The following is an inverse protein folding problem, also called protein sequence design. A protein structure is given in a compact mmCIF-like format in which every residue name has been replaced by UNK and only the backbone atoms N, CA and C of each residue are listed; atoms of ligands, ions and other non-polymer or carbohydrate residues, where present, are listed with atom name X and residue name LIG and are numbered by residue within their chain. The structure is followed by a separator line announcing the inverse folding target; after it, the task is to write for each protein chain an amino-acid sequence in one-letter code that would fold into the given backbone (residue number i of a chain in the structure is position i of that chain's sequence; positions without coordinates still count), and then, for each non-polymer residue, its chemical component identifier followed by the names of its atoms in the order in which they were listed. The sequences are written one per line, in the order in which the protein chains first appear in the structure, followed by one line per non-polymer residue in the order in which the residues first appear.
data_IF_026564262922
#
_entry.id   IF_026564262922
#
_cell.length_a   1.000
_cell.length_b   1.000
_cell.length_c   1.000
_cell.angle_alpha   90.00
_cell.angle_beta   90.00
_cell.angle_gamma   90.00
#
_symmetry.space_group_name_H-M   'P 1'
#
loop_
_entity.id
_entity.type
_entity.pdbx_description
1 polymer ?
#
# COMPACT_ATOMS: atom_id res chain seq x y z
N UNK A 1 -5.43 1.49 10.96
CA UNK A 1 -4.10 0.76 10.44
C UNK A 1 -2.90 0.65 11.38
N UNK A 2 -2.11 0.12 11.18
CA UNK A 2 -0.74 -0.54 12.60
C UNK A 2 -0.92 0.94 12.88
N UNK A 3 -0.20 2.09 12.12
CA UNK A 3 0.32 3.28 12.39
C UNK A 3 -0.40 3.94 13.38
N UNK A 4 -1.74 3.85 13.20
CA UNK A 4 -2.54 4.33 14.02
C UNK A 4 -2.55 4.07 15.59
N UNK A 5 -2.77 2.50 15.36
CA UNK A 5 -2.89 1.54 16.40
C UNK A 5 -1.55 1.81 17.44
N UNK A 6 -0.47 2.09 16.69
CA UNK A 6 0.86 2.22 17.37
C UNK A 6 0.76 3.49 18.35
N UNK A 7 0.71 4.48 17.72
CA UNK A 7 0.35 6.13 18.19
C UNK A 7 -0.96 6.29 18.85
N UNK A 8 -2.06 5.69 18.92
CA UNK A 8 -2.44 5.32 20.10
C UNK A 8 -2.41 4.82 21.74
N UNK A 9 -1.10 4.08 21.22
CA UNK A 9 0.00 3.08 22.15
C UNK A 9 0.82 4.24 22.47
N UNK A 10 1.28 5.26 22.50
CA UNK A 10 1.68 6.13 23.19
C UNK A 10 3.27 6.37 22.06
N UNK A 11 3.53 5.86 20.65
CA UNK A 11 5.36 6.13 20.02
C UNK A 11 4.89 7.48 19.43
N UNK A 12 5.61 8.25 19.77
CA UNK A 12 6.24 9.18 18.68
C UNK A 12 6.87 8.63 17.99
N UNK A 13 5.67 8.83 16.90
CA UNK A 13 6.46 9.05 15.24
C UNK A 13 6.75 10.46 14.43
N UNK A 14 7.09 11.07 15.36
CA UNK A 14 7.21 12.74 14.71
C UNK A 14 8.89 12.69 15.41
N UNK A 15 9.32 11.45 16.38
CA UNK A 15 11.02 11.69 16.53
C UNK A 15 11.57 11.56 15.26
N UNK A 16 12.37 12.16 15.01
CA UNK A 16 13.55 12.50 14.04
C UNK A 16 14.23 11.68 13.81
N UNK A 17 14.69 11.18 14.81
CA UNK A 17 15.83 9.84 14.85
C UNK A 17 14.72 8.68 13.86
N UNK A 18 13.29 8.56 13.98
CA UNK A 18 13.11 7.39 12.96
C UNK A 18 13.35 7.67 11.17
N UNK A 19 13.68 6.37 10.85
CA UNK A 19 13.68 6.48 9.72
C UNK A 19 13.03 5.41 8.55
N UNK A 20 12.49 4.60 9.25
CA UNK A 20 11.11 3.56 8.64
C UNK A 20 10.35 2.85 9.58
N UNK A 21 9.62 2.45 8.87
CA UNK A 21 9.17 1.17 9.60
C UNK A 21 9.44 -0.06 8.28
N UNK A 22 8.84 -1.48 8.72
CA UNK A 22 9.29 -2.38 8.24
C UNK A 22 7.72 -3.13 8.57
N UNK A 23 7.54 -4.04 7.83
CA UNK A 23 6.66 -5.18 8.64
C UNK A 23 7.09 -6.56 8.14
N UNK A 24 6.91 -7.28 8.93
CA UNK A 24 7.04 -8.69 8.86
C UNK A 24 5.78 -10.06 9.23
N UNK A 25 6.03 -10.70 7.86
CA UNK A 25 4.49 -11.10 8.29
C UNK A 25 4.41 -12.52 8.98
N UNK A 26 3.88 -12.76 10.07
CA UNK A 26 3.87 -14.05 10.13
C UNK A 26 2.67 -15.42 9.99
N UNK A 27 2.40 -15.99 10.75
CA UNK A 27 1.13 -16.86 9.36
C UNK A 27 -0.52 -16.43 9.80
N UNK A 28 -0.52 -15.93 10.49
CA UNK A 28 -1.99 -15.27 10.74
C UNK A 28 -1.72 -13.15 11.39
N UNK A 29 -0.27 -12.99 11.45
CA UNK A 29 -0.35 -11.98 12.15
C UNK A 29 0.96 -11.23 11.09
N UNK A 30 1.30 -9.59 11.70
CA UNK A 30 2.25 -8.66 11.24
C UNK A 30 2.77 -8.35 12.15
N UNK A 31 4.41 -8.05 11.99
CA UNK A 31 5.09 -7.40 13.25
C UNK A 31 5.55 -5.96 12.61
N UNK A 32 5.00 -5.01 13.37
CA UNK A 32 5.47 -3.59 12.64
C UNK A 32 6.79 -2.90 13.40
N UNK A 33 7.07 -3.01 12.93
CA UNK A 33 8.70 -2.60 13.34
C UNK A 33 9.16 -1.22 12.63
N UNK A 34 9.69 -0.31 13.68
CA UNK A 34 10.18 0.92 13.70
C UNK A 34 11.37 0.91 13.88
N UNK A 35 12.12 1.37 12.87
CA UNK A 35 13.23 1.67 12.93
C UNK A 35 13.96 2.64 12.78
N UNK A 36 14.80 3.57 13.75
CA UNK A 36 15.49 4.81 13.71
C UNK A 36 16.59 5.05 13.73
N UNK A 37 17.77 6.11 13.88
CA UNK A 37 18.81 6.46 14.27
C UNK A 37 19.64 5.81 15.69
N UNK A 38 20.83 5.25 15.84
CA UNK A 38 21.23 4.38 16.80
C UNK A 38 22.87 4.93 16.74
N UNK A 39 23.25 5.79 17.14
CA UNK A 39 24.47 6.33 17.46
C UNK A 39 24.64 6.27 15.88
N UNK A 40 26.02 5.40 15.71
CA UNK A 40 26.61 4.73 14.32
C UNK A 40 25.70 4.12 13.27
N UNK A 41 24.82 3.40 13.89
CA UNK A 41 23.70 2.01 13.08
C UNK A 41 22.43 2.40 13.16
N UNK A 42 21.62 2.14 13.32
CA UNK A 42 19.96 1.90 12.80
C UNK A 42 20.15 0.71 14.34
N UNK A 43 18.76 0.82 14.45
CA UNK A 43 17.95 0.15 15.68
C UNK A 43 16.46 0.27 15.30
N UNK A 44 15.84 -0.48 16.38
CA UNK A 44 14.24 -0.94 16.92
C UNK A 44 13.82 0.50 17.81
N UNK A 45 13.14 1.21 17.68
CA UNK A 45 12.39 1.89 18.64
C UNK A 45 11.32 1.30 18.90
N UNK A 46 10.36 1.14 18.42
CA UNK A 46 8.55 0.52 18.63
C UNK A 46 8.49 -1.21 17.91
N UNK A 47 7.73 -1.73 18.37
CA UNK A 47 7.49 -3.28 17.99
C UNK A 47 5.81 -3.34 18.41
N UNK A 48 5.37 -3.59 17.42
CA UNK A 48 3.73 -4.22 17.55
C UNK A 48 3.32 -5.42 16.64
N UNK A 49 2.05 -5.88 17.43
CA UNK A 49 1.76 -7.07 16.16
C UNK A 49 0.56 -6.69 16.12
N UNK A 50 0.33 -7.13 14.99
CA UNK A 50 -1.51 -6.81 14.28
C UNK A 50 -1.65 -7.79 13.42
N UNK A 51 -3.42 -8.17 13.77
CA UNK A 51 -3.82 -8.95 12.99
C UNK A 51 -4.69 -8.20 12.29
N UNK A 52 -5.62 -9.06 11.31
CA UNK A 52 -6.70 -8.47 10.67
C UNK A 52 -7.85 -7.58 11.60
N UNK A 53 -7.95 -8.29 12.29
CA UNK A 53 -9.00 -7.72 13.67
C UNK A 53 -8.49 -6.68 14.03
N UNK A 54 -7.06 -5.92 14.60
CA UNK A 54 -6.56 -4.86 14.86
C UNK A 54 -5.20 -5.33 15.66
N UNK A 55 -4.37 -4.37 16.43
CA UNK A 55 -3.43 -4.99 17.06
C UNK A 55 -3.22 -5.89 18.45
N UNK A 56 -2.33 -6.90 18.60
CA UNK A 56 -2.48 -8.07 19.65
C UNK A 56 -2.34 -7.44 20.68
N UNK A 57 -3.38 -7.23 22.07
CA UNK A 57 -2.96 -7.18 23.38
C UNK A 57 -1.73 -7.54 23.78
N UNK A 58 -1.56 -6.24 24.25
CA UNK A 58 0.05 -6.20 25.19
C UNK A 58 1.03 -6.66 24.47
N UNK A 59 1.05 -6.60 22.77
CA UNK A 59 1.83 -6.35 21.56
C UNK A 59 3.17 -5.40 21.63
N UNK A 60 2.87 -4.56 21.78
CA UNK A 60 3.32 -3.02 22.35
C UNK A 60 4.79 -3.11 22.64
N UNK A 61 5.31 -3.09 22.02
CA UNK A 61 7.12 -2.84 23.02
C UNK A 61 7.60 -1.85 22.04
N UNK A 62 7.97 -0.06 23.34
CA UNK A 62 8.61 0.83 23.20
C UNK A 62 9.99 0.55 23.84
N UNK A 63 11.30 0.71 22.93
CA UNK A 63 12.79 0.23 23.56
C UNK A 63 13.12 1.51 24.29
N UNK A 64 13.35 2.00 25.40
CA UNK A 64 13.91 3.14 25.66
C UNK A 64 15.49 3.42 25.23
N UNK A 65 16.05 1.94 24.87
CA UNK A 65 17.16 2.14 24.17
C UNK A 65 17.17 1.87 22.84
N UNK A 66 17.43 1.80 21.49
CA UNK A 66 16.93 0.84 20.05
C UNK A 66 18.08 -0.28 20.41
N UNK A 67 17.03 -1.26 19.91
CA UNK A 67 17.26 -2.68 20.12
C UNK A 67 18.22 -2.61 18.62
N UNK A 68 19.31 -3.74 18.76
CA UNK A 68 19.82 -3.93 17.69
C UNK A 68 18.96 -4.94 16.38
N UNK A 69 19.41 -4.30 15.18
CA UNK A 69 18.23 -4.92 13.87
C UNK A 69 18.57 -6.54 13.93
N UNK A 70 17.89 -7.15 13.59
CA UNK A 70 17.87 -8.57 13.21
C UNK A 70 18.50 -8.14 11.88
N UNK A 71 18.91 -9.65 11.31
CA UNK A 71 19.43 -10.04 9.96
C UNK A 71 18.23 -9.65 9.10
N UNK A 72 16.97 -10.43 9.36
CA UNK A 72 15.90 -10.15 8.85
C UNK A 72 15.44 -8.97 8.69
N UNK A 73 15.22 -8.17 9.86
CA UNK A 73 14.85 -6.70 9.96
C UNK A 73 15.88 -6.17 8.97
N UNK A 74 17.32 -6.01 8.79
CA UNK A 74 18.37 -5.14 8.21
C UNK A 74 18.12 -5.67 6.91
N UNK A 75 17.63 -6.32 6.26
CA UNK A 75 17.02 -7.25 4.87
C UNK A 75 16.07 -6.14 4.64
N UNK A 76 15.01 -6.21 5.13
CA UNK A 76 14.02 -5.50 4.73
C UNK A 76 14.21 -4.17 4.86
N UNK A 77 14.73 -2.98 5.80
CA UNK A 77 15.51 -2.17 5.93
C UNK A 77 15.83 -1.60 4.58
N UNK A 78 17.36 -2.59 4.05
CA UNK A 78 18.23 -2.04 3.53
C UNK A 78 17.02 -2.31 1.55
N UNK A 79 16.33 -3.38 1.59
CA UNK A 79 15.50 -3.07 0.81
C UNK A 79 14.36 -1.81 0.36
N UNK A 80 13.78 -1.45 1.29
CA UNK A 80 13.24 -0.12 1.39
C UNK A 80 13.73 0.94 1.02
N UNK A 81 15.29 1.53 1.46
CA UNK A 81 15.99 2.57 1.45
C UNK A 81 16.39 2.17 -0.29
N UNK A 82 16.75 1.26 -0.85
CA UNK A 82 17.07 0.51 -2.00
C UNK A 82 15.64 1.15 -3.11
N UNK A 83 14.52 0.80 -2.82
CA UNK A 83 13.66 1.43 -3.65
C UNK A 83 13.76 2.75 -3.18
N UNK A 84 13.52 3.29 -2.41
CA UNK A 84 13.05 4.71 -1.64
C UNK A 84 14.44 5.67 -2.49
N UNK A 85 15.09 5.04 -3.10
CA UNK A 85 16.64 5.53 -3.77
C UNK A 85 16.41 5.35 -5.22
N UNK A 86 15.43 4.84 -5.60
CA UNK A 86 14.71 4.91 -7.19
C UNK A 86 14.42 6.30 -7.84
N UNK A 87 15.31 6.64 -8.99
CA UNK A 87 13.92 7.61 -9.74
C UNK A 87 13.03 6.94 -9.76
N UNK A 88 11.55 7.35 -9.74
CA UNK A 88 10.52 7.31 -10.55
C UNK A 88 9.48 8.17 -10.06
N UNK A 89 7.92 8.21 -10.94
CA UNK A 89 7.43 8.93 -10.53
C UNK A 89 6.27 9.43 -9.32
N UNK A 90 7.20 10.88 -8.53
CA UNK A 90 6.59 10.94 -7.46
C UNK A 90 5.42 11.87 -7.54
N UNK A 91 4.51 10.97 -7.06
CA UNK A 91 3.04 12.27 -6.88
C UNK A 91 2.67 12.67 -5.83
N UNK A 92 3.59 12.53 -4.94
CA UNK A 92 3.61 13.07 -3.44
C UNK A 92 4.79 13.49 -2.86
N UNK A 93 4.60 14.40 -1.98
CA UNK A 93 6.19 14.84 -1.15
C UNK A 93 6.25 13.28 0.23
N UNK A 94 5.03 12.62 0.79
CA UNK A 94 4.98 12.05 1.48
C UNK A 94 4.52 10.41 0.53
N UNK A 95 5.47 9.23 1.02
CA UNK A 95 4.61 7.75 0.39
C UNK A 95 4.95 7.05 2.51
N UNK A 96 3.84 6.55 2.13
CA UNK A 96 3.60 5.19 3.36
C UNK A 96 4.60 4.25 2.43
N UNK A 97 4.99 3.33 3.24
CA UNK A 97 5.97 2.05 2.85
C UNK A 97 5.49 0.52 3.06
N UNK A 98 5.11 -0.37 2.62
CA UNK A 98 5.14 -1.83 3.13
C UNK A 98 6.11 -2.79 2.41
N UNK A 99 6.80 -3.68 3.51
CA UNK A 99 7.58 -4.67 3.17
C UNK A 99 7.54 -5.88 3.38
N UNK A 100 7.73 -7.13 2.41
CA UNK A 100 7.09 -8.27 2.93
C UNK A 100 8.59 -8.93 2.33
N UNK A 101 8.50 -10.34 2.84
CA UNK A 101 9.37 -11.37 2.51
C UNK A 101 8.20 -12.19 1.33
N UNK A 102 8.35 -12.59 0.26
CA UNK A 102 7.71 -13.49 -0.76
C UNK A 102 8.95 -14.47 -1.34
N UNK A 103 8.63 -15.67 -1.34
CA UNK A 103 8.92 -16.49 -2.23
C UNK A 103 8.30 -17.13 -3.56
N UNK A 104 9.21 -17.28 -4.10
CA UNK A 104 9.43 -17.89 -5.58
C UNK A 104 10.21 -18.95 -5.58
N UNK A 105 9.70 -20.42 -5.43
CA UNK A 105 9.94 -21.81 -5.70
C UNK A 105 11.62 -21.74 -4.49
N UNK A 106 12.72 -21.92 -4.41
CA UNK A 106 13.62 -22.09 -3.35
C UNK A 106 13.94 -20.62 -3.24
N UNK A 107 13.75 -19.43 -3.53
CA UNK A 107 14.49 -18.10 -3.54
C UNK A 107 13.29 -17.28 -2.91
N UNK A 108 14.10 -16.22 -1.87
CA UNK A 108 13.12 -15.66 -0.83
C UNK A 108 13.63 -14.19 -1.52
N UNK A 109 12.67 -13.33 -2.21
CA UNK A 109 12.65 -11.73 -2.08
C UNK A 109 11.80 -10.72 -0.95
N UNK A 110 12.35 -9.87 -1.19
CA UNK A 110 11.52 -8.62 -0.90
C UNK A 110 10.14 -8.00 -1.37
N UNK A 111 8.99 -7.62 -1.50
CA UNK A 111 8.40 -6.73 -2.31
C UNK A 111 8.32 -5.86 -1.23
N UNK A 112 8.67 -4.34 -2.07
CA UNK A 112 8.68 -3.28 -1.54
C UNK A 112 7.53 -2.23 -1.94
N UNK A 113 6.93 -1.78 -1.43
CA UNK A 113 4.97 -1.19 -1.85
C UNK A 113 5.72 0.26 -1.34
N UNK A 114 5.63 1.18 -2.34
CA UNK A 114 6.01 2.75 -1.90
C UNK A 114 4.06 3.79 -2.10
N UNK A 115 3.97 3.39 -1.53
CA UNK A 115 2.18 4.39 -1.66
C UNK A 115 2.31 5.95 -1.01
N UNK A 116 2.16 6.25 -2.57
CA UNK A 116 1.69 7.84 -2.55
C UNK A 116 0.43 7.90 -1.55
N UNK A 117 1.01 9.12 -0.58
CA UNK A 117 0.07 9.69 0.40
C UNK A 117 -0.37 11.00 0.57
N UNK A 118 -1.52 12.07 1.03
CA UNK A 118 -1.85 12.80 1.01
C UNK A 118 -2.04 12.80 2.67
N UNK A 119 -1.70 14.31 3.44
CA UNK A 119 -2.03 15.14 4.35
C UNK A 119 -3.54 15.58 4.42
N UNK A 120 -3.98 15.79 3.27
CA UNK A 120 -4.95 16.77 2.92
C UNK A 120 -6.48 15.32 3.37
N UNK A 121 -7.62 15.69 4.14
CA UNK A 121 -8.74 15.24 4.10
C UNK A 121 -9.67 15.11 3.15
N UNK A 122 -10.00 13.96 2.52
CA UNK A 122 -10.86 13.54 2.05
C UNK A 122 -10.25 13.72 0.34
N UNK A 123 -8.63 13.55 0.34
CA UNK A 123 -7.60 13.67 -0.92
C UNK A 123 -7.80 12.06 -1.06
N UNK A 124 -8.44 11.66 -2.52
CA UNK A 124 -8.19 10.40 -2.74
C UNK A 124 -7.05 10.17 -3.25
N UNK A 125 -5.73 9.28 -3.41
CA UNK A 125 -4.58 9.38 -4.09
C UNK A 125 -4.36 8.24 -4.57
N UNK A 126 -5.31 7.54 -5.91
CA UNK A 126 -5.20 6.80 -7.19
C UNK A 126 -4.14 6.24 -7.71
N UNK A 127 -3.24 7.33 -7.55
CA UNK A 127 -1.59 6.95 -8.45
C UNK A 127 -0.58 7.19 -7.96
N UNK A 128 0.75 7.24 -8.94
CA UNK A 128 2.43 7.46 -8.44
C UNK A 128 2.39 5.81 -7.14
N UNK A 129 1.64 4.95 -7.10
CA UNK A 129 1.66 3.81 -6.15
C UNK A 129 2.97 2.88 -6.82
N UNK A 130 4.18 2.53 -6.28
CA UNK A 130 4.81 1.72 -7.06
C UNK A 130 5.43 0.57 -6.12
N UNK A 131 5.65 -0.95 -6.89
CA UNK A 131 5.88 -2.01 -5.89
C UNK A 131 7.12 -2.45 -6.95
N UNK A 132 7.98 -2.70 -5.72
CA UNK A 132 9.74 -3.67 -6.27
C UNK A 132 9.89 -4.54 -5.68
N UNK A 133 10.47 -5.37 -6.50
CA UNK A 133 10.94 -6.83 -5.76
C UNK A 133 12.47 -6.98 -5.87
N UNK A 134 12.60 -7.09 -4.97
CA UNK A 134 14.37 -6.77 -4.59
C UNK A 134 14.93 -8.22 -4.43
N UNK A 135 16.13 -8.81 -4.48
CA UNK A 135 16.34 -9.67 -4.23
C UNK A 135 17.36 -9.44 -2.68
N UNK A 136 17.14 -9.53 -1.49
CA UNK A 136 17.41 -9.24 -0.41
C UNK A 136 19.59 -9.99 -0.15
N UNK A 137 19.52 -10.62 -0.92
CA UNK A 137 20.90 -11.53 -1.16
C UNK A 137 22.45 -10.83 -1.59
N UNK A 138 21.78 -10.07 -2.80
CA UNK A 138 22.18 -9.40 -3.88
C UNK A 138 21.97 -8.28 -3.36
N UNK A 139 20.76 -7.59 -2.56
CA UNK A 139 20.56 -5.94 -3.14
C UNK A 139 20.62 -5.51 -3.85
N UNK A 140 19.47 -6.15 -4.77
CA UNK A 140 19.38 -5.59 -5.94
C UNK A 140 17.95 -5.95 -6.74
N UNK A 141 17.54 -4.99 -7.29
CA UNK A 141 16.00 -4.80 -7.85
C UNK A 141 15.98 -5.61 -9.02
N UNK A 142 14.90 -6.30 -8.89
CA UNK A 142 14.87 -7.70 -9.92
C UNK A 142 13.48 -7.08 -10.59
N UNK A 143 12.38 -6.32 -10.06
CA UNK A 143 11.08 -6.15 -10.61
C UNK A 143 10.63 -4.76 -10.19
N UNK A 144 10.72 -3.89 -11.23
CA UNK A 144 9.51 -2.35 -10.74
C UNK A 144 7.99 -2.80 -11.57
N UNK A 145 7.57 -2.40 -10.64
CA UNK A 145 5.93 -2.31 -11.06
C UNK A 145 5.41 -0.34 -10.64
N UNK A 146 5.14 0.11 -11.52
CA UNK A 146 4.37 1.07 -11.63
C UNK A 146 2.74 1.08 -11.01
N UNK A 147 2.09 1.68 -10.79
CA UNK A 147 0.69 1.21 -10.24
C UNK A 147 0.05 2.27 -11.65
N UNK A 148 0.23 3.01 -11.92
CA UNK A 148 -0.06 4.28 -12.68
C UNK A 148 0.83 4.90 -13.23
N UNK A 149 0.80 5.66 -14.47
CA UNK A 149 1.91 6.34 -15.77
C UNK A 149 1.71 7.55 -15.03
N UNK A 150 0.60 7.90 -14.34
CA UNK A 150 0.63 9.44 -14.48
C UNK A 150 0.32 9.80 -12.83
N UNK A 151 0.11 11.05 -12.33
CA UNK A 151 -0.44 11.42 -10.71
C UNK A 151 -2.25 11.46 -11.17
N UNK A 152 -2.49 10.43 -10.03
CA UNK A 152 -4.02 10.57 -10.14
C UNK A 152 -4.77 10.98 -8.69
N UNK A 153 -4.83 12.30 -8.48
CA UNK A 153 -5.48 12.61 -7.31
C UNK A 153 -6.94 13.31 -7.36
N UNK A 154 -7.88 12.93 -7.41
CA UNK A 154 -8.87 13.74 -6.13
C UNK A 154 -9.50 14.17 -5.16
N UNK A 155 -10.79 14.92 -5.06
CA UNK A 155 -11.04 14.98 -3.99
C UNK A 155 -12.06 14.52 -3.55
N UNK A 156 -12.54 13.60 -3.03
CA UNK A 156 -13.80 12.98 -2.73
C UNK A 156 -14.63 13.61 -2.06
N UNK A 157 -16.03 13.83 -2.41
CA UNK A 157 -17.14 14.51 -1.51
C UNK A 157 -17.95 13.95 -0.57
N UNK A 158 -17.87 14.90 0.58
CA UNK A 158 -18.82 14.09 1.80
C UNK A 158 -19.59 12.95 2.07
N UNK A 159 -20.60 12.81 0.54
CA UNK A 159 -21.28 12.09 0.41
C UNK A 159 -21.27 10.80 -0.37
N UNK A 160 -19.41 10.36 -1.53
CA UNK A 160 -19.45 9.64 -1.58
C UNK A 160 -19.01 8.15 -1.44
N UNK A 161 -20.28 7.31 -1.85
CA UNK A 161 -20.48 5.82 -1.69
C UNK A 161 -19.38 4.97 -2.66
N UNK A 162 -18.45 5.17 -3.54
CA UNK A 162 -17.64 4.99 -4.36
C UNK A 162 -16.61 5.44 -4.96
N UNK A 163 -16.01 4.81 -5.58
CA UNK A 163 -14.94 5.45 -6.62
C UNK A 163 -14.76 4.53 -7.55
N UNK A 164 -14.94 5.08 -9.11
CA UNK A 164 -14.54 3.70 -10.46
C UNK A 164 -13.55 4.60 -10.78
N UNK A 165 -12.60 3.95 -11.44
CA UNK A 165 -11.75 3.85 -11.89
C UNK A 165 -11.38 3.13 -13.04
N UNK A 166 -9.88 3.64 -14.48
CA UNK A 166 -9.73 2.51 -15.15
C UNK A 166 -8.14 2.57 -14.92
N UNK A 167 -8.27 0.81 -14.65
CA UNK A 167 -7.11 0.23 -14.78
C UNK A 167 -6.00 -0.26 -16.01
N UNK A 168 -5.02 0.33 -16.15
CA UNK A 168 -4.15 0.06 -17.73
C UNK A 168 -3.65 -0.85 -18.07
N UNK A 169 -2.78 -1.37 -16.08
CA UNK A 169 -1.30 -2.19 -16.33
C UNK A 169 -1.61 -3.88 -16.36
N UNK A 170 -2.96 -4.16 -16.40
CA UNK A 170 -3.39 -5.54 -16.59
C UNK A 170 -5.11 -6.28 -16.28
N UNK A 171 -4.87 -7.41 -16.56
CA UNK A 171 -6.21 -7.77 -16.99
C UNK A 171 -7.37 -7.63 -15.17
N UNK A 172 -7.14 -7.66 -14.50
CA UNK A 172 -7.49 -7.78 -13.16
C UNK A 172 -7.31 -6.51 -12.20
N UNK A 173 -8.06 -5.76 -10.76
CA UNK A 173 -7.44 -5.33 -10.35
C UNK A 173 -6.21 -5.59 -9.27
N UNK A 174 -5.31 -5.19 -9.12
CA UNK A 174 -4.43 -5.10 -7.74
C UNK A 174 -4.09 -5.04 -6.72
N UNK A 175 -3.81 -4.94 -6.06
CA UNK A 175 -3.18 -5.13 -4.28
C UNK A 175 -3.46 -3.25 -4.01
N UNK A 176 -3.53 -2.40 -4.95
CA UNK A 176 -3.24 -0.98 -4.41
C UNK A 176 -5.01 -0.77 -4.18
N UNK A 177 -5.48 -1.50 -5.07
CA UNK A 177 -7.25 -1.04 -5.28
C UNK A 177 -7.47 -1.62 -4.03
N UNK A 178 -7.27 -2.89 -3.59
CA UNK A 178 -7.69 -3.41 -2.37
C UNK A 178 -7.50 -2.22 -1.10
N UNK A 179 -5.95 -2.06 -1.12
CA UNK A 179 -5.59 -0.78 -0.08
C UNK A 179 -6.23 0.48 0.10
N UNK A 180 -7.00 0.99 -1.32
CA UNK A 180 -7.35 2.01 -1.91
C UNK A 180 -9.43 1.80 -0.72
N UNK A 181 -9.62 0.47 -1.37
CA UNK A 181 -11.04 0.34 -0.39
C UNK A 181 -10.98 0.52 1.06
N UNK A 182 -10.04 -0.28 1.72
CA UNK A 182 -10.03 -0.25 2.70
C UNK A 182 -9.77 1.21 3.59
N UNK A 183 -8.53 1.87 2.99
CA UNK A 183 -8.02 3.49 3.18
C UNK A 183 -9.55 4.21 3.71
N UNK A 184 -10.47 3.98 2.43
CA UNK A 184 -11.93 4.79 2.33
C UNK A 184 -12.79 4.06 3.37
N UNK A 185 -12.98 2.79 3.55
CA UNK A 185 -13.61 2.53 3.77
C UNK A 185 -15.25 1.94 2.76
N UNK A 186 -14.44 2.00 1.73
CA UNK A 186 -15.87 1.86 0.28
C UNK A 186 -15.71 0.88 -1.02
N UNK A 187 -16.50 0.66 -1.56
CA UNK A 187 -16.13 -0.12 -2.78
C UNK A 187 -15.70 0.65 -3.70
N UNK A 188 -14.80 -0.22 -4.43
CA UNK A 188 -13.94 0.57 -5.61
C UNK A 188 -14.51 -0.19 -6.92
N UNK A 189 -14.90 0.28 -7.97
CA UNK A 189 -15.23 -0.33 -9.27
C UNK A 189 -14.12 -0.04 -10.25
N UNK A 190 -13.54 -0.81 -10.37
CA UNK A 190 -11.94 -0.71 -11.39
C UNK A 190 -12.48 -1.03 -12.97
N UNK A 191 -12.16 -0.67 -13.88
CA UNK A 191 -12.53 -1.17 -15.22
C UNK A 191 -11.02 -1.45 -15.67
N UNK A 192 -11.00 -2.60 -16.29
CA UNK A 192 -9.61 -3.01 -16.58
C UNK A 192 -9.62 -3.24 -18.33
N UNK A 193 -8.53 -2.32 -19.07
CA UNK A 193 -9.13 -2.05 -20.10
C UNK A 193 -8.09 -3.99 -21.10
N UNK A 194 -7.35 -4.11 -20.44
CA UNK A 194 -7.01 -5.55 -21.57
C UNK A 194 -7.61 -6.34 -21.67
N UNK A 195 -9.22 -6.66 -21.23
CA UNK A 195 -10.13 -7.43 -21.60
C UNK A 195 -11.89 -6.79 -20.90
N UNK A 196 -11.61 -5.41 -21.05
CA UNK A 196 -12.86 -4.74 -20.75
C UNK A 196 -14.05 -5.32 -19.79
N UNK A 197 -13.24 -5.66 -18.66
CA UNK A 197 -13.88 -6.21 -17.53
C UNK A 197 -14.31 -5.28 -16.56
N UNK A 198 -15.41 -5.06 -15.88
CA UNK A 198 -15.40 -4.55 -14.82
C UNK A 198 -15.51 -5.16 -13.16
N UNK A 199 -14.78 -4.91 -12.48
CA UNK A 199 -14.85 -5.30 -11.19
C UNK A 199 -15.31 -4.19 -9.92
N UNK A 200 -15.40 -5.40 -8.96
CA UNK A 200 -15.90 -4.96 -7.80
C UNK A 200 -14.60 -5.26 -6.87
N UNK A 201 -13.57 -3.90 -6.01
CA UNK A 201 -13.02 -4.02 -4.99
C UNK A 201 -13.66 -4.04 -3.69
N UNK A 202 -13.99 -4.61 -2.93
CA UNK A 202 -14.43 -4.04 -1.16
C UNK A 202 -14.20 -5.30 -0.28
N UNK A 203 -14.01 -4.58 0.46
CA UNK A 203 -13.28 -6.00 1.97
C UNK A 203 -12.13 -6.57 2.27
N UNK A 204 -11.40 -6.42 1.15
CA UNK A 204 -10.17 -7.34 0.63
C UNK A 204 -10.25 -8.44 -0.54
N UNK A 205 -11.81 -8.15 -1.17
CA UNK A 205 -12.14 -8.94 -2.12
C UNK A 205 -11.78 -8.49 -3.52
N UNK A 206 -11.78 -8.95 -4.31
CA UNK A 206 -12.27 -8.53 -6.05
C UNK A 206 -12.78 -9.54 -6.62
N UNK A 207 -13.92 -9.28 -7.28
CA UNK A 207 -15.17 -9.91 -8.05
C UNK A 207 -15.26 -9.43 -9.03
N UNK A 208 -15.85 -10.33 -9.95
CA UNK A 208 -16.70 -9.29 -11.46
C UNK A 208 -17.40 -8.45 -10.71
N UNK A 209 -18.36 -7.08 -11.19
CA UNK A 209 -18.68 -6.52 -11.06
C UNK A 209 -20.09 -7.34 -11.62
N UNK A 210 -21.56 -7.66 -10.62
CA UNK A 210 -22.44 -8.13 -11.36
C UNK A 210 -23.73 -7.07 -11.28
N UNK A 211 -24.60 -7.39 -11.95
CA UNK A 211 -25.91 -6.12 -11.75
C UNK A 211 -26.44 -6.30 -10.67
N UNK A 212 -26.68 -4.89 -9.97
CA UNK A 212 -27.42 -4.75 -8.73
C UNK A 212 -28.81 -4.63 -8.87
N UNK A 213 -29.91 -4.95 -7.83
CA UNK A 213 -31.06 -4.22 -7.63
C UNK A 213 -31.09 -2.81 -7.95
N UNK A 214 -30.18 -1.66 -6.82
CA UNK A 214 -30.59 -0.64 -7.53
C UNK A 214 -29.60 0.19 -9.06
N UNK A 215 -29.25 -0.45 -9.88
CA UNK A 215 -28.73 -0.50 -10.93
C UNK A 215 -27.17 -0.14 -10.85
N UNK A 216 -26.68 0.31 -9.86
CA UNK A 216 -25.36 1.04 -9.85
C UNK A 216 -24.24 0.15 -10.94
N UNK A 217 -24.23 -0.61 -10.81
CA UNK A 217 -23.47 -1.42 -12.13
C UNK A 217 -24.29 -0.97 -13.38
N UNK A 218 -24.82 -0.89 -13.98
CA UNK A 218 -25.45 -0.52 -15.22
C UNK A 218 -25.19 0.79 -15.32
N UNK A 219 -25.53 1.18 -14.12
CA UNK A 219 -24.87 3.01 -14.40
C UNK A 219 -23.47 3.31 -14.75
N UNK A 220 -22.25 2.59 -14.00
CA UNK A 220 -21.36 2.34 -14.36
C UNK A 220 -20.67 2.07 -15.71
N UNK A 221 -21.29 0.91 -16.13
CA UNK A 221 -21.32 0.47 -17.29
C UNK A 221 -21.55 1.24 -18.67
N UNK A 222 -22.36 2.59 -18.43
CA UNK A 222 -23.05 3.36 -19.14
C UNK A 222 -22.07 4.59 -18.96
N UNK A 223 -21.41 4.93 -17.82
CA UNK A 223 -20.41 5.89 -17.80
C UNK A 223 -19.13 5.75 -18.53
N UNK A 224 -18.60 4.07 -18.67
CA UNK A 224 -17.62 4.21 -19.39
C UNK A 224 -18.22 3.80 -20.71
N UNK A 225 -19.30 3.75 -21.43
CA UNK A 225 -19.53 3.60 -22.96
C UNK A 225 -19.56 4.90 -23.12
N UNK A 226 -20.08 6.25 -22.53
CA UNK A 226 -20.22 7.33 -22.92
C UNK A 226 -18.33 8.00 -23.55
N UNK A 227 -17.93 7.62 -22.22
CA UNK A 227 -16.65 7.78 -22.55
C UNK A 227 -16.08 7.66 -23.55
N UNK A 228 -15.96 6.32 -23.74
CA UNK A 228 -15.33 5.84 -25.13
C UNK A 228 -15.59 6.26 -26.40
N UNK A 229 -17.11 6.87 -26.30
CA UNK A 229 -17.77 7.48 -27.53
C UNK A 229 -17.03 8.65 -27.59
N UNK A 230 -16.92 9.61 -27.04
CA UNK A 230 -16.64 11.01 -26.94
C UNK A 230 -14.59 11.24 -27.10
N UNK A 231 -14.34 9.73 -27.48
CA UNK A 231 -12.70 9.92 -27.82
C UNK A 231 -12.67 9.57 -29.43
N UNK A 232 -13.17 9.60 -30.26
CA UNK A 232 -13.35 9.37 -31.72
C UNK A 232 -14.31 10.78 -32.66
N UNK A 233 -13.53 12.15 -31.86
CA UNK A 233 -13.94 13.26 -32.48
C UNK A 233 -12.55 13.80 -32.77
#
# INVERSE_FOLDING_TARGET
MGTDAIIRLGADLANPNLLAFITESNERSWILSFIGKRKKSQGLYYQIEITTDGPVDNSYISYKKPKKLSKTQKQIFNATQLAKSQDYLRCSKQYNNAALFVTFGKKKYIYVYLIAASNVVGMDVAGGHHRFLIDPRKNKIIQHDPHTKSCLTSKLAADTKLTVVTHLTSKTPNEFHIYMSYLHNMPIYVKTTMNDKLWKVYNGKISIAQDDEDGTVSKIRNHFKKQNNNKEL
#
